data_IF_620623211404
#
_entry.id   IF_620623211404
#
_cell.length_a   1.000
_cell.length_b   1.000
_cell.length_c   1.000
_cell.angle_alpha   90.00
_cell.angle_beta   90.00
_cell.angle_gamma   90.00
#
_symmetry.space_group_name_H-M   'P 1'
#
loop_
_entity.id
_entity.type
_entity.pdbx_description
1 polymer ?
#
# COMPACT_ATOMS: atom_id res chain seq x y z
N UNK A 1 -30.10 11.57 7.84
CA UNK A 1 -29.54 10.13 7.19
C UNK A 1 -29.61 9.72 5.94
N UNK A 2 -28.12 9.30 5.53
CA UNK A 2 -27.80 9.36 3.51
C UNK A 2 -26.93 8.33 3.53
N UNK A 3 -27.91 7.51 2.54
CA UNK A 3 -27.52 6.76 1.38
C UNK A 3 -25.72 6.24 1.06
N UNK A 4 -24.84 5.97 1.24
CA UNK A 4 -23.10 6.01 0.80
C UNK A 4 -23.18 4.59 0.26
N UNK A 5 -22.50 4.84 -1.14
CA UNK A 5 -22.05 3.82 -1.75
C UNK A 5 -20.07 3.65 -1.64
N UNK A 6 -19.76 2.92 -1.33
CA UNK A 6 -18.06 3.27 -1.22
C UNK A 6 -17.84 1.79 -2.01
N UNK A 7 -16.71 2.09 -3.06
CA UNK A 7 -15.60 1.38 -4.09
C UNK A 7 -14.40 1.75 -3.97
N UNK A 8 -13.87 1.03 -3.05
CA UNK A 8 -11.80 0.74 -3.28
C UNK A 8 -11.21 0.39 -4.21
N UNK A 9 -10.17 1.04 -4.44
CA UNK A 9 -9.28 0.47 -5.25
C UNK A 9 -7.83 -0.01 -4.54
N UNK A 10 -6.96 -0.41 -5.18
CA UNK A 10 -5.30 -0.27 -5.09
C UNK A 10 -4.98 -1.59 -4.24
N UNK A 11 -4.05 -0.97 -3.14
CA UNK A 11 -3.28 -1.70 -2.11
C UNK A 11 -4.20 -2.67 -0.70
N UNK A 12 -3.44 -3.14 0.13
CA UNK A 12 -4.17 -3.47 1.70
C UNK A 12 -4.22 -2.33 2.09
N UNK A 13 -3.45 -1.25 2.00
CA UNK A 13 -3.93 -0.41 2.90
C UNK A 13 -5.04 0.75 1.97
N UNK A 14 -5.09 0.83 1.04
CA UNK A 14 -6.55 1.58 0.28
C UNK A 14 -7.47 0.73 1.02
N UNK A 15 -7.26 -0.71 1.16
CA UNK A 15 -8.56 -0.98 1.36
C UNK A 15 -8.87 -1.28 2.85
N UNK A 16 -8.09 -1.36 3.87
CA UNK A 16 -8.59 -0.67 4.81
C UNK A 16 -8.48 0.55 5.21
N UNK A 17 -8.58 1.73 4.73
CA UNK A 17 -8.90 2.90 4.52
C UNK A 17 -10.46 2.87 4.50
N UNK A 18 -11.04 2.10 3.19
CA UNK A 18 -12.08 1.99 2.80
C UNK A 18 -13.21 0.87 4.01
N UNK A 19 -12.58 0.16 4.80
CA UNK A 19 -13.14 -0.49 5.82
C UNK A 19 -13.70 0.91 6.98
N UNK A 20 -12.28 1.14 7.12
CA UNK A 20 -12.28 2.61 7.94
C UNK A 20 -13.25 3.46 7.82
N UNK A 21 -13.43 4.36 6.46
CA UNK A 21 -13.86 5.05 6.07
C UNK A 21 -16.14 4.47 6.50
N UNK A 22 -16.18 3.11 5.80
CA UNK A 22 -16.95 2.75 5.96
C UNK A 22 -17.99 2.33 7.25
N UNK A 23 -16.61 2.27 8.18
CA UNK A 23 -16.81 2.16 9.99
C UNK A 23 -17.53 3.50 10.34
N UNK A 24 -16.72 4.76 9.82
CA UNK A 24 -17.14 6.20 10.05
C UNK A 24 -18.42 6.37 9.71
N UNK A 25 -18.52 6.08 8.69
CA UNK A 25 -20.21 6.36 8.02
C UNK A 25 -21.13 5.80 8.42
N UNK A 26 -20.95 4.31 9.03
CA UNK A 26 -22.05 3.75 9.75
C UNK A 26 -22.04 4.57 11.06
N UNK A 27 -20.90 4.82 11.85
CA UNK A 27 -21.26 4.88 13.54
C UNK A 27 -21.52 6.55 13.10
N UNK A 28 -21.86 7.19 12.06
CA UNK A 28 -22.00 8.95 11.89
C UNK A 28 -23.96 8.60 11.50
N UNK A 29 -24.36 7.43 11.54
CA UNK A 29 -25.55 7.13 11.30
C UNK A 29 -26.32 7.47 9.80
N UNK A 30 -25.25 7.08 8.71
CA UNK A 30 -25.74 6.85 7.83
C UNK A 30 -25.17 5.42 6.95
N UNK A 31 -25.99 5.02 6.20
CA UNK A 31 -26.34 3.77 5.55
C UNK A 31 -25.49 3.27 4.65
N UNK A 32 -24.65 1.75 4.41
CA UNK A 32 -23.87 1.71 3.33
C UNK A 32 -24.65 0.94 2.19
N UNK A 33 -24.53 1.33 1.07
CA UNK A 33 -25.62 0.62 0.15
C UNK A 33 -24.33 -0.10 -1.12
N UNK A 34 -24.83 -1.22 -1.53
CA UNK A 34 -24.52 -1.91 -2.49
C UNK A 34 -23.90 -1.49 -3.87
N UNK A 35 -25.21 -0.80 -4.03
CA UNK A 35 -25.76 -0.54 -5.70
C UNK A 35 -25.69 0.55 -5.94
N UNK A 36 -24.52 2.23 -6.57
CA UNK A 36 -24.55 3.31 -6.55
C UNK A 36 -25.72 3.66 -6.86
N UNK A 37 -26.92 2.98 -7.65
CA UNK A 37 -28.08 3.27 -8.21
C UNK A 37 -28.68 4.20 -7.31
N UNK A 38 -28.43 3.55 -5.81
CA UNK A 38 -29.41 3.71 -4.77
C UNK A 38 -28.86 4.65 -3.58
N UNK A 39 -27.49 5.14 -3.87
CA UNK A 39 -26.90 6.00 -3.35
C UNK A 39 -27.20 7.60 -3.28
N UNK A 40 -27.27 8.52 -1.83
CA UNK A 40 -27.51 9.84 -2.43
C UNK A 40 -25.74 10.76 -2.86
N UNK A 41 -24.77 9.74 -2.28
CA UNK A 41 -23.55 10.10 -2.64
C UNK A 41 -22.76 9.10 -2.47
N UNK A 42 -21.59 9.12 -3.60
CA UNK A 42 -20.43 7.91 -3.90
C UNK A 42 -19.07 8.37 -3.43
N UNK A 43 -18.85 7.66 -2.81
CA UNK A 43 -17.37 7.47 -2.48
C UNK A 43 -16.23 6.39 -2.34
N UNK A 44 -15.49 7.09 -3.42
CA UNK A 44 -14.23 6.55 -4.45
C UNK A 44 -12.99 6.15 -3.63
N UNK A 45 -12.44 5.00 -3.42
CA UNK A 45 -11.22 4.93 -2.50
C UNK A 45 -10.14 4.37 -3.60
N UNK A 46 -9.00 5.49 -3.78
CA UNK A 46 -8.37 5.17 -5.22
C UNK A 46 -7.01 4.88 -4.31
N UNK A 47 -5.83 4.64 -5.04
CA UNK A 47 -4.33 4.64 -5.54
C UNK A 47 -3.77 5.59 -6.73
N UNK A 48 -2.70 5.67 -6.64
CA UNK A 48 -2.25 6.07 -7.21
C UNK A 48 -0.60 5.37 -7.76
N UNK A 49 -0.72 4.26 -7.68
CA UNK A 49 0.29 3.30 -7.72
C UNK A 49 0.79 2.33 -8.83
N UNK A 50 -0.66 1.81 -9.64
CA UNK A 50 -0.62 1.21 -10.74
C UNK A 50 -1.23 1.57 -12.09
N UNK A 51 -0.89 1.70 -13.28
CA UNK A 51 -1.61 2.28 -14.05
C UNK A 51 -3.11 1.44 -14.65
N UNK A 52 -3.13 0.21 -15.06
CA UNK A 52 -4.47 -0.33 -15.04
C UNK A 52 -5.26 -0.18 -14.13
N UNK A 53 -4.68 0.31 -12.67
CA UNK A 53 -6.02 0.70 -11.85
C UNK A 53 -6.05 2.11 -11.99
N UNK A 54 -5.06 3.24 -12.66
CA UNK A 54 -5.15 4.43 -12.69
C UNK A 54 -6.36 4.63 -13.83
N UNK A 55 -6.52 4.35 -14.48
CA UNK A 55 -7.35 4.07 -16.03
C UNK A 55 -8.67 3.83 -15.40
N UNK A 56 -8.96 2.81 -14.70
CA UNK A 56 -10.38 2.06 -14.10
C UNK A 56 -11.13 2.59 -13.25
N UNK A 57 -9.86 3.60 -12.17
CA UNK A 57 -10.65 4.49 -11.40
C UNK A 57 -10.64 5.94 -11.95
N UNK A 58 -10.00 6.72 -13.23
CA UNK A 58 -10.53 7.81 -13.19
C UNK A 58 -11.86 6.99 -14.64
N UNK A 59 -12.13 6.21 -15.09
CA UNK A 59 -13.42 5.72 -15.84
C UNK A 59 -14.42 6.09 -14.36
N UNK A 60 -14.21 5.23 -13.37
CA UNK A 60 -15.13 5.34 -12.17
C UNK A 60 -15.72 6.09 -11.90
N UNK A 61 -14.72 7.66 -11.72
CA UNK A 61 -14.84 8.97 -11.15
C UNK A 61 -15.63 9.41 -12.31
N UNK A 62 -15.63 9.38 -13.41
CA UNK A 62 -16.23 10.34 -14.80
C UNK A 62 -17.74 9.76 -14.47
N UNK A 63 -17.88 8.50 -14.04
CA UNK A 63 -19.21 7.73 -14.24
C UNK A 63 -20.23 7.96 -13.07
N UNK A 64 -19.39 8.31 -11.68
CA UNK A 64 -20.12 8.59 -10.57
C UNK A 64 -20.53 10.06 -10.50
N UNK A 65 -20.22 11.02 -11.29
CA UNK A 65 -20.41 12.28 -10.82
C UNK A 65 -21.68 13.19 -11.09
N UNK A 66 -23.03 12.21 -11.43
CA UNK A 66 -24.23 12.59 -11.98
C UNK A 66 -25.02 12.46 -10.28
N UNK A 67 -24.46 12.28 -8.99
CA UNK A 67 -24.38 12.20 -7.20
C UNK A 67 -23.31 13.21 -6.55
N UNK A 68 -23.34 13.78 -5.72
CA UNK A 68 -22.53 14.14 -4.71
C UNK A 68 -21.46 13.30 -4.96
N UNK A 69 -19.82 13.49 -4.91
CA UNK A 69 -18.40 12.73 -4.79
C UNK A 69 -17.89 13.37 -4.17
N UNK A 70 -17.47 11.82 -3.63
CA UNK A 70 -16.10 12.30 -2.48
C UNK A 70 -14.83 11.30 -3.39
N UNK A 71 -14.03 11.89 -3.74
CA UNK A 71 -12.60 11.04 -4.11
C UNK A 71 -11.45 10.75 -3.08
N UNK A 72 -11.39 9.57 -2.70
CA UNK A 72 -10.48 9.94 -1.16
C UNK A 72 -9.04 8.98 -1.49
N UNK A 73 -8.00 8.57 -0.47
CA UNK A 73 -6.44 7.37 -0.65
C UNK A 73 -5.78 8.74 -1.58
N UNK A 74 -4.40 8.01 -1.96
CA UNK A 74 -3.66 8.95 -2.82
C UNK A 74 -3.73 8.78 -3.99
N UNK A 75 -4.65 9.08 -4.63
CA UNK A 75 -4.67 9.49 -6.35
C UNK A 75 -5.25 11.13 -6.05
N UNK A 76 -6.14 11.24 -5.14
CA UNK A 76 -6.29 12.99 -4.55
C UNK A 76 -5.48 13.74 -4.14
N UNK A 77 -4.40 13.42 -3.42
CA UNK A 77 -3.34 13.81 -2.58
C UNK A 77 -1.98 14.04 -3.74
N UNK A 78 -1.72 13.05 -4.29
CA UNK A 78 -0.93 12.81 -5.19
C UNK A 78 -0.76 13.67 -6.63
N UNK A 79 -2.15 13.26 -6.82
CA UNK A 79 -2.19 14.16 -8.50
C UNK A 79 -4.05 15.21 -8.34
N UNK A 80 -3.69 15.73 -8.04
CA UNK A 80 -4.77 16.86 -7.01
C UNK A 80 -6.20 17.12 -8.83
N UNK A 81 -4.85 17.77 -9.63
CA UNK A 81 -4.86 18.16 -10.91
C UNK A 81 -5.68 17.09 -11.75
N UNK A 82 -5.65 16.05 -11.41
CA UNK A 82 -5.98 14.85 -11.96
C UNK A 82 -7.34 14.94 -11.97
N UNK A 83 -7.33 14.86 -10.78
CA UNK A 83 -9.37 14.29 -10.06
C UNK A 83 -9.80 15.71 -10.62
N UNK A 84 -9.22 16.93 -10.69
CA UNK A 84 -10.33 18.47 -10.79
C UNK A 84 -10.78 18.53 -12.07
N UNK A 85 -9.63 17.95 -12.90
CA UNK A 85 -9.61 17.88 -14.73
C UNK A 85 -11.11 16.79 -14.87
N UNK A 86 -11.16 15.70 -14.03
CA UNK A 86 -11.98 14.59 -14.74
C UNK A 86 -13.54 14.56 -13.31
N UNK A 87 -13.30 15.34 -12.54
CA UNK A 87 -14.07 15.71 -11.76
C UNK A 87 -14.24 16.78 -10.66
N UNK A 88 -14.60 17.92 -11.08
CA UNK A 88 -14.24 19.33 -11.08
C UNK A 88 -15.04 19.37 -9.64
N UNK A 89 -16.58 19.04 -9.25
CA UNK A 89 -16.86 19.46 -8.28
C UNK A 89 -16.73 18.00 -7.15
N UNK A 90 -15.84 17.33 -7.29
CA UNK A 90 -16.03 16.22 -6.61
C UNK A 90 -15.33 16.89 -5.40
N UNK A 91 -15.33 16.24 -3.65
CA UNK A 91 -14.67 16.66 -2.66
C UNK A 91 -13.29 15.74 -2.54
N UNK A 92 -12.64 16.01 -1.72
CA UNK A 92 -11.77 15.31 -2.22
C UNK A 92 -10.86 15.20 -0.50
N UNK A 93 -10.23 13.82 -0.10
CA UNK A 93 -9.70 13.40 0.76
C UNK A 93 -8.52 13.02 0.94
N UNK A 94 -7.55 13.30 1.86
CA UNK A 94 -6.13 12.16 1.54
C UNK A 94 -6.13 10.96 2.32
N UNK A 95 -5.07 9.75 2.56
CA UNK A 95 -4.73 9.04 3.26
C UNK A 95 -4.76 8.97 4.35
N UNK A 96 -4.32 9.97 5.28
CA UNK A 96 -4.46 10.58 6.36
C UNK A 96 -5.18 11.55 6.80
N UNK A 97 -6.40 11.33 6.48
CA UNK A 97 -7.17 12.43 6.93
C UNK A 97 -8.63 11.68 6.96
N UNK A 98 -8.46 10.65 7.28
CA UNK A 98 -9.62 9.78 7.11
C UNK A 98 -10.80 10.42 8.59
N UNK A 99 -10.21 10.60 9.59
CA UNK A 99 -10.77 11.68 10.43
C UNK A 99 -11.68 12.18 10.08
N UNK A 100 -11.79 13.46 9.11
CA UNK A 100 -12.92 13.97 8.68
C UNK A 100 -13.95 13.35 7.65
N UNK A 101 -13.84 11.86 7.52
CA UNK A 101 -15.18 11.36 6.41
C UNK A 101 -16.25 11.95 6.68
N UNK A 102 -16.77 12.03 8.14
CA UNK A 102 -18.41 12.81 8.49
C UNK A 102 -18.50 13.81 7.93
N UNK A 103 -17.47 14.57 8.59
CA UNK A 103 -17.54 16.31 7.81
C UNK A 103 -17.58 16.35 6.03
N UNK A 104 -16.66 15.81 5.93
CA UNK A 104 -16.51 15.65 4.19
C UNK A 104 -17.67 15.15 3.60
N UNK A 105 -18.59 14.38 3.89
CA UNK A 105 -19.88 13.92 3.34
C UNK A 105 -20.70 14.91 3.45
N UNK A 106 -20.79 15.29 4.79
CA UNK A 106 -21.91 15.95 5.06
C UNK A 106 -21.67 17.52 4.11
N UNK A 107 -20.46 18.43 4.15
CA UNK A 107 -20.13 19.02 3.30
C UNK A 107 -20.64 18.68 1.53
N UNK A 108 -20.57 18.04 1.00
CA UNK A 108 -20.51 16.82 -0.33
C UNK A 108 -21.93 17.17 -0.44
N UNK A 109 -22.87 16.62 0.50
CA UNK A 109 -24.41 16.02 0.66
C UNK A 109 -24.94 17.72 0.40
N UNK A 110 -24.45 18.82 1.01
CA UNK A 110 -25.17 20.17 0.80
C UNK A 110 -24.61 21.01 0.12
N UNK A 111 -24.12 20.19 -1.20
CA UNK A 111 -23.82 20.65 -2.45
C UNK A 111 -22.41 21.71 -2.57
N UNK A 112 -21.57 21.62 -1.28
CA UNK A 112 -20.06 22.20 -1.46
C UNK A 112 -18.96 21.04 -1.56
N UNK A 113 -18.01 21.55 -2.11
CA UNK A 113 -16.99 20.98 -2.48
C UNK A 113 -15.92 21.51 -1.49
N UNK A 114 -15.19 20.34 -0.83
CA UNK A 114 -14.17 20.63 0.42
C UNK A 114 -13.07 19.51 -0.28
N UNK A 115 -11.79 20.07 0.67
CA UNK A 115 -10.57 19.33 -0.38
C UNK A 115 -9.55 19.49 1.24
N UNK A 116 -9.71 18.05 1.61
CA UNK A 116 -9.43 17.73 2.80
C UNK A 116 -8.32 16.69 2.87
N UNK A 117 -6.70 16.98 2.30
CA UNK A 117 -6.09 16.78 1.81
C UNK A 117 -4.80 16.22 2.94
N UNK A 118 -4.84 17.62 3.67
CA UNK A 118 -3.73 17.97 4.73
C UNK A 118 -3.85 16.49 5.39
N UNK A 119 -2.70 16.42 6.23
CA UNK A 119 -2.83 15.04 7.11
C UNK A 119 -3.01 15.56 8.52
N UNK A 120 -3.07 14.90 9.26
CA UNK A 120 -4.04 14.88 10.18
C UNK A 120 -2.74 13.75 11.22
N UNK A 121 -3.02 14.40 12.62
CA UNK A 121 -2.13 13.47 13.89
C UNK A 121 -3.44 12.67 14.42
N UNK A 122 -4.20 12.40 14.09
CA UNK A 122 -5.14 11.60 14.25
C UNK A 122 -4.79 9.86 13.57
N UNK A 123 -4.45 8.90 15.05
CA UNK A 123 -4.26 7.72 14.46
C UNK A 123 -5.03 6.97 14.27
N UNK A 124 -5.10 5.71 12.96
CA UNK A 124 -6.03 5.33 12.63
C UNK A 124 -6.16 4.20 13.14
N UNK A 125 -5.33 3.77 14.34
CA UNK A 125 -5.59 2.48 15.49
C UNK A 125 -7.10 3.09 15.67
N UNK A 126 -7.44 2.05 15.82
CA UNK A 126 -9.08 1.87 16.80
C UNK A 126 -10.30 2.27 15.97
N UNK A 127 -10.22 3.41 14.73
CA UNK A 127 -11.64 3.95 14.01
C UNK A 127 -11.91 2.04 13.70
N UNK A 128 -13.15 2.37 13.87
CA UNK A 128 -14.37 1.43 13.29
C UNK A 128 -14.17 1.10 12.13
N UNK A 129 -14.27 -0.32 11.30
CA UNK A 129 -14.31 -1.00 10.36
C UNK A 129 -15.61 -1.67 10.30
N UNK A 130 -15.93 -1.41 8.75
CA UNK A 130 -16.85 -2.53 7.93
C UNK A 130 -16.37 -3.02 7.35
N UNK A 131 -16.27 -4.76 7.26
CA UNK A 131 -15.13 -5.51 6.64
C UNK A 131 -15.42 -5.90 5.47
N UNK A 132 -14.64 -5.93 4.39
CA UNK A 132 -14.62 -6.52 3.03
C UNK A 132 -14.75 -7.81 2.87
N UNK A 133 -13.75 -8.42 4.01
CA UNK A 133 -13.49 -10.12 3.37
C UNK A 133 -13.60 -10.44 5.06
N UNK A 134 -14.49 -10.96 5.59
CA UNK A 134 -14.59 -10.84 7.03
C UNK A 134 -13.63 -12.02 8.06
N UNK A 135 -13.03 -12.57 7.14
CA UNK A 135 -11.89 -13.37 7.14
C UNK A 135 -10.18 -12.72 7.38
N UNK A 136 -9.94 -11.91 7.13
CA UNK A 136 -8.72 -11.19 6.93
C UNK A 136 -8.74 -9.38 7.35
N UNK A 137 -8.47 -9.27 8.44
CA UNK A 137 -8.09 -8.22 9.52
C UNK A 137 -6.95 -7.51 8.80
N UNK A 138 -7.27 -6.35 7.96
CA UNK A 138 -5.76 -6.08 7.52
C UNK A 138 -5.53 -4.38 8.71
N UNK A 139 -4.32 -4.40 9.24
CA UNK A 139 -3.41 -3.82 10.84
C UNK A 139 -2.50 -2.98 9.95
N UNK A 140 -2.93 -1.31 9.86
CA UNK A 140 -1.83 -0.55 9.22
C UNK A 140 -0.74 -0.59 10.63
N UNK A 141 0.63 -0.96 10.22
CA UNK A 141 1.33 -0.62 11.61
C UNK A 141 2.41 0.55 11.69
N UNK A 142 2.13 1.54 9.92
CA UNK A 142 2.49 2.55 10.20
C UNK A 142 2.50 3.55 9.05
N UNK A 143 2.30 4.60 8.54
CA UNK A 143 1.84 5.24 7.62
C UNK A 143 3.44 5.60 6.80
N UNK A 144 3.61 6.02 6.07
CA UNK A 144 4.23 6.83 4.75
C UNK A 144 5.58 5.88 4.94
N UNK A 145 7.16 6.51 4.67
CA UNK A 145 7.76 5.73 4.48
C UNK A 145 9.42 6.14 4.27
N UNK A 146 10.59 5.68 4.90
CA UNK A 146 11.95 6.10 5.09
C UNK A 146 12.50 6.22 3.60
N UNK A 147 12.01 5.65 2.17
CA UNK A 147 12.25 5.76 1.08
C UNK A 147 12.40 6.83 0.56
N UNK A 148 13.64 6.87 -0.69
CA UNK A 148 13.73 8.49 -1.26
C UNK A 148 13.88 7.39 -2.89
N UNK A 149 12.54 6.57 -2.91
CA UNK A 149 12.79 5.94 -4.32
C UNK A 149 12.13 7.44 -5.66
N UNK A 150 12.68 7.55 -6.77
CA UNK A 150 12.51 8.40 -7.89
C UNK A 150 11.22 8.15 -8.25
N UNK A 151 10.83 7.20 -8.64
CA UNK A 151 9.68 6.58 -9.16
C UNK A 151 8.72 6.60 -7.88
N UNK A 152 8.61 7.40 -6.36
CA UNK A 152 7.76 6.51 -5.65
C UNK A 152 6.37 7.42 -5.44
N UNK A 153 5.57 7.65 -6.07
CA UNK A 153 4.45 8.78 -5.89
C UNK A 153 3.94 8.18 -4.34
N UNK A 154 3.87 7.22 -4.20
CA UNK A 154 3.17 6.73 -2.59
C UNK A 154 4.48 7.42 -1.51
N UNK A 155 5.33 8.14 -1.70
CA UNK A 155 6.31 8.99 -0.69
C UNK A 155 5.42 10.45 -0.58
N UNK A 156 5.22 10.58 -1.90
CA UNK A 156 4.22 12.28 -2.09
C UNK A 156 2.75 12.11 -1.62
N UNK A 157 1.97 10.70 -1.14
CA UNK A 157 0.97 11.11 -0.92
C UNK A 157 0.28 10.45 0.66
N UNK A 158 1.49 9.91 1.18
CA UNK A 158 1.70 9.46 2.52
C UNK A 158 2.84 10.14 3.14
N UNK A 159 3.51 10.54 2.78
CA UNK A 159 4.95 11.52 3.72
C UNK A 159 5.74 10.31 4.56
N UNK A 160 6.57 10.70 5.04
CA UNK A 160 7.51 10.05 6.04
C UNK A 160 7.06 9.28 6.99
N UNK A 161 7.80 8.65 7.34
CA UNK A 161 7.72 7.03 8.22
C UNK A 161 7.01 7.69 10.13
N UNK A 162 5.46 7.55 10.40
CA UNK A 162 5.01 7.55 11.40
C UNK A 162 4.51 5.88 11.84
N UNK A 163 5.18 5.54 12.80
CA UNK A 163 5.16 3.99 13.16
C UNK A 163 3.97 4.15 14.45
N UNK A 164 3.08 3.10 14.25
CA UNK A 164 2.20 3.33 15.13
C UNK A 164 2.89 2.46 16.80
N UNK A 165 2.62 2.44 17.66
CA UNK A 165 2.96 1.85 19.16
C UNK A 165 2.60 0.22 18.73
N UNK A 166 3.54 -0.32 19.43
CA UNK A 166 3.46 -1.78 19.01
C UNK A 166 1.86 -2.74 20.03
N UNK A 167 1.96 -1.32 21.32
CA UNK A 167 0.67 -1.93 22.19
C UNK A 167 -0.55 -1.61 21.56
N UNK A 168 -0.64 -0.30 20.79
CA UNK A 168 -1.53 0.31 20.42
C UNK A 168 -2.34 -0.73 18.86
N UNK A 169 -1.23 -1.34 18.54
CA UNK A 169 -1.25 -2.56 17.15
C UNK A 169 -2.18 -3.56 17.93
N UNK A 170 -1.17 -4.10 18.89
CA UNK A 170 -1.90 -5.56 19.68
C UNK A 170 -3.24 -5.22 19.91
N UNK A 171 -3.50 -4.00 20.56
CA UNK A 171 -4.86 -3.83 20.71
C UNK A 171 -6.05 -4.18 19.65
N UNK A 172 -5.39 -3.36 18.16
CA UNK A 172 -5.98 -3.77 17.18
C UNK A 172 -5.91 -5.11 16.75
N UNK A 173 -5.09 -5.81 16.61
CA UNK A 173 -5.04 -6.90 16.31
C UNK A 173 -6.35 -7.76 17.11
N UNK A 174 -6.42 -7.21 18.58
CA UNK A 174 -6.78 -8.30 19.13
C UNK A 174 -8.81 -7.79 19.12
N UNK A 175 -9.13 -6.45 18.15
CA UNK A 175 -10.27 -6.21 17.92
C UNK A 175 -10.48 -6.70 16.57
N UNK A 176 -9.45 -7.42 15.36
CA UNK A 176 -9.39 -7.99 14.33
C UNK A 176 -10.38 -9.16 15.36
N UNK A 177 -8.94 -10.17 15.38
CA UNK A 177 -9.43 -11.32 16.37
C UNK A 177 -10.94 -11.53 16.89
N UNK A 178 -11.57 -10.66 17.51
CA UNK A 178 -13.03 -10.52 18.02
C UNK A 178 -14.17 -10.29 16.94
N UNK A 179 -13.51 -9.45 15.99
CA UNK A 179 -14.57 -9.26 14.55
C UNK A 179 -14.86 -10.58 14.26
N UNK A 180 -13.92 -11.69 14.42
CA UNK A 180 -13.74 -13.16 13.50
C UNK A 180 -12.74 -13.13 12.22
N UNK A 181 -11.85 -12.26 12.29
CA UNK A 181 -10.84 -12.45 11.28
C UNK A 181 -10.02 -13.27 12.16
N UNK A 182 -9.43 -14.40 10.96
CA UNK A 182 -8.59 -15.71 10.72
C UNK A 182 -7.23 -15.52 10.59
N UNK A 183 -6.80 -14.34 9.95
CA UNK A 183 -5.46 -13.42 9.16
C UNK A 183 -5.26 -12.66 9.35
N UNK A 184 -4.07 -12.08 9.92
CA UNK A 184 -4.09 -10.49 10.32
C UNK A 184 -3.09 -10.34 9.15
N UNK A 185 -3.31 -9.23 8.04
CA UNK A 185 -2.50 -8.73 7.39
C UNK A 185 -1.52 -7.16 8.18
N UNK A 186 -0.36 -7.66 8.61
CA UNK A 186 0.06 -6.51 9.29
C UNK A 186 0.46 -5.61 7.69
N UNK A 187 0.26 -4.36 7.29
CA UNK A 187 0.58 -3.65 6.18
C UNK A 187 1.20 -2.04 6.47
N UNK A 188 1.80 -1.70 5.89
CA UNK A 188 2.20 -0.39 5.75
C UNK A 188 2.58 0.22 4.43
N UNK A 189 3.46 1.36 4.00
CA UNK A 189 3.55 1.64 2.91
C UNK A 189 5.24 0.70 2.51
N UNK A 190 5.75 0.53 3.44
CA UNK A 190 6.88 -0.79 3.65
C UNK A 190 7.42 -0.90 5.25
N UNK A 191 7.00 -2.27 5.24
CA UNK A 191 7.05 -2.79 6.77
C UNK A 191 8.84 -2.68 7.30
N UNK A 192 9.64 -3.27 5.92
CA UNK A 192 11.03 -3.23 6.57
C UNK A 192 11.82 -2.18 7.47
N UNK A 193 10.96 -0.37 7.71
CA UNK A 193 11.04 0.84 8.03
C UNK A 193 10.39 0.63 9.25
N UNK A 194 9.45 0.03 9.94
CA UNK A 194 8.56 0.17 11.02
C UNK A 194 9.70 0.09 11.94
N UNK A 195 8.99 0.99 13.16
CA UNK A 195 9.44 0.89 14.49
C UNK A 195 11.07 2.04 14.71
N UNK A 196 11.67 2.66 13.19
CA UNK A 196 12.81 3.14 13.04
C UNK A 196 13.12 4.75 14.09
N UNK A 197 11.70 5.23 13.42
CA UNK A 197 11.23 6.34 14.01
C UNK A 197 10.65 6.28 15.45
N UNK A 198 10.73 5.28 16.33
CA UNK A 198 10.37 5.14 17.54
C UNK A 198 10.90 4.18 18.40
N UNK A 199 11.70 3.97 17.83
CA UNK A 199 13.04 3.16 18.66
C UNK A 199 12.60 1.43 18.66
N UNK A 200 12.18 1.06 17.73
CA UNK A 200 11.36 -0.48 17.98
C UNK A 200 11.86 -1.26 16.11
N UNK A 201 11.41 -1.85 15.72
CA UNK A 201 11.48 -3.25 15.26
C UNK A 201 10.14 -4.27 14.81
N UNK A 202 10.44 -4.29 13.30
CA UNK A 202 9.04 -4.89 13.10
C UNK A 202 8.98 -6.58 13.56
N UNK A 203 10.19 -7.39 13.72
CA UNK A 203 10.69 -8.72 14.85
C UNK A 203 9.71 -8.34 16.27
N UNK A 204 10.11 -7.25 16.89
CA UNK A 204 9.65 -6.85 17.89
C UNK A 204 8.00 -7.22 18.17
N UNK A 205 7.27 -6.26 16.98
CA UNK A 205 5.85 -6.13 16.56
C UNK A 205 5.54 -7.84 16.59
N UNK A 206 5.94 -8.68 15.51
CA UNK A 206 5.59 -9.62 15.34
C UNK A 206 5.33 -10.62 16.62
N UNK A 207 6.60 -10.24 17.22
CA UNK A 207 6.63 -11.49 18.52
C UNK A 207 5.38 -11.12 19.39
N UNK A 208 5.75 -10.05 19.57
CA UNK A 208 4.50 -9.70 20.29
C UNK A 208 2.87 -9.61 19.96
N UNK A 209 2.61 -9.78 18.87
CA UNK A 209 1.28 -10.33 18.16
C UNK A 209 1.65 -12.01 18.25
N UNK A 210 2.31 -12.53 17.86
CA UNK A 210 2.28 -13.79 17.71
C UNK A 210 2.02 -14.41 19.68
N UNK A 211 2.29 -13.94 20.52
CA UNK A 211 1.65 -14.33 22.15
C UNK A 211 0.33 -13.97 22.40
N UNK A 212 -0.66 -13.62 21.24
CA UNK A 212 -2.00 -13.39 21.44
C UNK A 212 -2.75 -14.66 21.41
N UNK A 213 -3.04 -15.49 22.84
CA UNK A 213 -3.45 -17.02 22.72
C UNK A 213 -5.08 -17.08 22.31
N UNK A 214 -4.90 -16.88 20.50
CA UNK A 214 -5.62 -16.95 19.46
C UNK A 214 -5.42 -17.84 18.69
N UNK A 215 -5.94 -18.67 17.70
CA UNK A 215 -6.29 -19.32 16.43
C UNK A 215 -5.91 -18.17 15.65
N UNK A 216 -4.85 -18.23 14.74
CA UNK A 216 -5.27 -17.23 13.47
C UNK A 216 -3.88 -17.29 12.90
N UNK A 217 -3.68 -16.72 11.78
CA UNK A 217 -2.31 -16.51 10.99
C UNK A 217 -1.93 -14.89 10.80
N UNK A 218 -0.77 -14.40 10.49
CA UNK A 218 0.01 -13.27 10.39
C UNK A 218 0.49 -13.54 9.06
N UNK A 219 -0.04 -11.94 8.22
CA UNK A 219 0.92 -11.85 6.75
C UNK A 219 1.61 -10.37 7.06
N UNK A 220 2.87 -11.03 6.75
CA UNK A 220 3.88 -9.65 7.23
C UNK A 220 3.32 -8.97 5.20
N UNK A 221 3.66 -7.30 5.18
CA UNK A 221 3.65 -7.02 4.08
C UNK A 221 4.83 -6.60 3.65
N UNK A 222 4.97 -6.03 2.35
CA UNK A 222 5.99 -6.10 1.66
C UNK A 222 6.91 -5.10 2.30
N UNK A 223 8.21 -5.19 2.35
CA UNK A 223 9.35 -4.63 2.76
C UNK A 223 10.61 -4.45 1.95
N UNK A 224 11.43 -3.33 1.54
CA UNK A 224 12.11 -2.71 0.62
C UNK A 224 13.45 -3.70 1.35
N UNK A 225 14.40 -4.12 0.60
CA UNK A 225 15.27 -4.83 0.72
C UNK A 225 16.23 -4.29 1.76
N UNK A 226 16.90 -2.69 1.58
CA UNK A 226 17.82 -1.89 2.05
C UNK A 226 17.92 -2.15 3.78
N UNK A 227 16.11 -2.20 4.65
CA UNK A 227 16.04 -2.44 5.66
C UNK A 227 16.36 -3.57 6.17
N UNK A 228 16.26 -4.71 5.64
CA UNK A 228 16.22 -6.31 5.39
C UNK A 228 17.50 -6.84 6.94
N UNK A 229 18.88 -6.34 6.44
CA UNK A 229 20.27 -6.50 6.71
C UNK A 229 20.19 -5.91 8.56
N UNK A 230 19.30 -5.03 8.90
CA UNK A 230 19.34 -4.56 10.43
C UNK A 230 18.37 -5.65 11.04
N UNK A 231 16.76 -6.19 10.48
CA UNK A 231 16.64 -7.03 11.06
C UNK A 231 16.09 -8.64 10.69
N UNK A 232 17.19 -8.84 10.13
CA UNK A 232 16.96 -9.91 8.94
C UNK A 232 16.84 -11.44 9.88
N UNK A 233 17.70 -11.58 11.28
CA UNK A 233 17.80 -12.65 12.24
C UNK A 233 16.83 -12.65 12.92
N UNK A 234 16.26 -11.72 13.39
CA UNK A 234 15.02 -11.60 14.05
C UNK A 234 14.02 -11.96 13.62
N UNK A 235 13.76 -10.87 12.63
CA UNK A 235 12.61 -11.54 11.54
C UNK A 235 12.80 -12.85 11.46
N UNK A 236 13.58 -13.75 10.62
CA UNK A 236 13.75 -14.89 10.27
C UNK A 236 13.56 -15.59 11.56
N UNK A 237 13.96 -15.28 12.75
CA UNK A 237 13.31 -16.14 13.98
C UNK A 237 11.65 -15.67 14.07
N UNK A 238 10.92 -15.17 14.10
CA UNK A 238 9.48 -14.61 14.01
C UNK A 238 9.04 -15.19 13.00
N UNK A 239 9.50 -16.04 11.88
CA UNK A 239 8.87 -16.61 10.82
C UNK A 239 8.95 -18.12 11.12
N UNK A 240 9.50 -18.15 12.52
CA UNK A 240 9.67 -20.22 12.97
C UNK A 240 7.94 -20.21 13.34
N UNK A 241 7.13 -19.54 14.33
CA UNK A 241 5.97 -19.24 14.52
C UNK A 241 5.30 -20.14 13.54
N UNK A 242 4.39 -20.60 13.99
CA UNK A 242 3.33 -21.44 13.40
C UNK A 242 2.09 -20.68 12.73
N UNK A 243 2.29 -19.36 13.76
CA UNK A 243 1.11 -18.15 13.43
C UNK A 243 1.56 -17.54 12.20
N UNK A 244 3.06 -17.46 12.05
CA UNK A 244 3.19 -16.15 10.85
C UNK A 244 3.68 -17.60 9.34
N UNK A 245 2.94 -17.23 8.46
CA UNK A 245 3.06 -17.35 7.20
C UNK A 245 3.97 -17.31 6.33
N UNK A 246 5.16 -18.69 5.73
CA UNK A 246 6.01 -18.99 5.37
C UNK A 246 6.24 -18.05 3.84
N UNK A 247 5.94 -16.76 4.20
CA UNK A 247 5.75 -15.94 3.12
C UNK A 247 6.49 -14.22 2.96
N UNK A 248 7.16 -13.92 2.06
CA UNK A 248 7.97 -12.98 2.13
C UNK A 248 8.25 -12.36 0.89
N UNK A 249 7.56 -10.93 1.53
CA UNK A 249 7.53 -10.12 -0.24
C UNK A 249 8.63 -8.71 -0.17
N UNK A 250 9.96 -9.22 -1.04
CA UNK A 250 10.43 -8.62 -1.03
C UNK A 250 10.79 -7.54 -2.41
N UNK A 251 10.34 -6.66 -2.59
CA UNK A 251 10.56 -5.56 -3.89
C UNK A 251 11.98 -5.11 -4.11
N UNK A 252 12.35 -6.20 -5.41
CA UNK A 252 13.95 -5.57 -6.01
C UNK A 252 14.24 -4.59 -7.14
N UNK A 253 13.02 -4.61 -7.79
CA UNK A 253 12.61 -3.54 -9.12
C UNK A 253 13.39 -3.79 -9.92
N UNK A 254 14.69 -4.10 -10.36
CA UNK A 254 16.12 -4.30 -10.92
C UNK A 254 16.45 -5.01 -10.59
N UNK A 255 17.04 -6.23 -11.64
CA UNK A 255 18.50 -6.97 -11.35
C UNK A 255 19.49 -5.91 -11.66
N UNK A 256 19.52 -4.65 -11.89
CA UNK A 256 21.03 -4.26 -12.06
C UNK A 256 21.36 -3.33 -11.05
N UNK A 257 22.48 -2.97 -10.48
CA UNK A 257 22.78 -2.55 -9.28
C UNK A 257 22.80 -0.47 -10.28
N UNK A 258 23.28 -0.77 -11.33
CA UNK A 258 23.50 0.76 -12.19
C UNK A 258 21.80 2.00 -11.82
N UNK A 259 20.64 0.76 -12.58
CA UNK A 259 18.78 1.10 -12.64
C UNK A 259 18.83 1.04 -11.39
N UNK A 260 19.35 0.04 -10.44
CA UNK A 260 18.86 0.06 -8.78
C UNK A 260 19.20 1.62 -7.78
N UNK A 261 20.64 1.86 -7.98
CA UNK A 261 21.14 3.23 -7.39
C UNK A 261 20.37 4.80 -8.50
N UNK A 262 20.16 4.63 -9.66
CA UNK A 262 19.29 5.43 -10.49
C UNK A 262 17.97 5.88 -9.86
N UNK A 263 17.44 4.60 -9.39
CA UNK A 263 15.69 4.47 -8.73
C UNK A 263 16.03 4.67 -7.20
N UNK A 264 17.16 4.70 -6.82
CA UNK A 264 17.42 4.99 -4.96
C UNK A 264 17.17 3.97 -4.28
N UNK A 265 17.10 2.70 -4.92
CA UNK A 265 16.26 1.49 -4.11
C UNK A 265 17.21 1.45 -2.18
N UNK A 266 18.49 2.01 -2.30
CA UNK A 266 19.13 1.83 -0.86
C UNK A 266 19.99 0.74 -1.19
N UNK A 267 19.42 -0.41 -1.55
CA UNK A 267 20.29 -1.74 -1.56
C UNK A 267 20.91 -2.13 -2.86
N UNK A 268 21.26 -3.41 -2.93
CA UNK A 268 22.19 -3.90 -4.21
C UNK A 268 21.23 -5.11 -4.24
N UNK A 269 21.38 -5.65 -5.58
CA UNK A 269 21.28 -7.04 -6.01
C UNK A 269 21.88 -8.69 -5.36
N UNK A 270 22.95 -7.87 -4.52
CA UNK A 270 23.52 -8.99 -3.64
C UNK A 270 22.83 -8.75 -2.35
N UNK A 271 22.25 -7.70 -1.88
CA UNK A 271 21.40 -7.41 -0.68
C UNK A 271 19.92 -8.82 -1.00
N UNK A 272 19.21 -8.15 -1.85
CA UNK A 272 18.01 -8.87 -2.36
C UNK A 272 18.87 -10.91 -2.46
N UNK A 273 19.47 -11.30 -3.28
CA UNK A 273 20.25 -12.52 -3.49
C UNK A 273 20.86 -13.13 -1.95
N UNK A 274 21.18 -12.19 -1.22
CA UNK A 274 21.48 -12.75 0.82
C UNK A 274 20.13 -12.57 1.01
N UNK A 275 19.22 -12.45 1.04
CA UNK A 275 17.96 -12.68 1.40
C UNK A 275 17.30 -14.01 1.29
N UNK A 276 17.52 -13.78 -0.17
CA UNK A 276 16.74 -15.47 -0.76
C UNK A 276 17.13 -16.58 -0.40
N UNK A 277 18.43 -16.20 -0.16
CA UNK A 277 19.73 -17.50 0.43
C UNK A 277 19.34 -17.98 1.58
N UNK A 278 19.61 -16.74 2.81
CA UNK A 278 18.86 -16.88 3.79
C UNK A 278 17.49 -17.45 4.10
N UNK A 279 16.88 -17.04 3.48
CA UNK A 279 15.38 -17.31 3.38
C UNK A 279 15.34 -19.17 3.44
N UNK A 280 15.75 -19.54 2.54
CA UNK A 280 15.61 -20.89 1.62
C UNK A 280 16.41 -21.59 2.18
N UNK A 281 17.61 -21.23 3.39
CA UNK A 281 18.59 -22.12 3.63
C UNK A 281 17.93 -22.46 5.54
N UNK A 282 17.29 -21.69 5.87
CA UNK A 282 16.75 -21.85 7.10
C UNK A 282 15.41 -22.83 6.91
N UNK A 283 14.48 -22.05 5.65
CA UNK A 283 13.24 -22.74 5.90
C UNK A 283 12.78 -24.13 4.81
N UNK A 284 13.68 -24.23 3.79
CA UNK A 284 13.42 -25.08 2.50
C UNK A 284 12.08 -24.66 1.63
N UNK A 285 11.01 -25.16 2.30
CA UNK A 285 9.57 -24.39 1.40
C UNK A 285 9.66 -23.22 2.12
N UNK A 286 9.83 -22.00 1.36
CA UNK A 286 9.07 -20.63 1.87
C UNK A 286 9.27 -20.13 0.77
N UNK A 287 7.48 -19.50 0.21
CA UNK A 287 7.34 -18.60 -0.39
C UNK A 287 7.88 -17.02 -0.74
N UNK A 288 8.25 -16.84 -1.32
CA UNK A 288 9.19 -15.59 -2.10
C UNK A 288 8.31 -14.72 -3.34
N UNK A 289 7.96 -13.60 -2.50
CA UNK A 289 7.64 -12.35 -3.94
C UNK A 289 7.97 -11.28 -4.08
N UNK A 290 8.36 -11.12 -4.87
CA UNK A 290 9.38 -9.95 -5.37
C UNK A 290 8.60 -8.96 -6.96
N UNK A 291 9.01 -7.73 -7.05
CA UNK A 291 8.78 -6.53 -7.73
C UNK A 291 9.71 -6.62 -8.35
N UNK A 292 8.94 -6.02 -10.12
CA UNK A 292 9.86 -5.77 -11.04
C UNK A 292 9.32 -4.62 -11.96
N UNK A 293 10.21 -3.47 -11.89
CA UNK A 293 10.03 -2.45 -12.77
C UNK A 293 10.54 -2.73 -14.05
N UNK A 294 10.10 -2.77 -15.20
CA UNK A 294 11.03 -3.07 -16.51
C UNK A 294 10.62 -1.69 -17.51
N UNK A 295 11.37 -1.18 -17.94
CA UNK A 295 11.48 0.49 -18.53
C UNK A 295 11.41 1.82 -17.71
N UNK A 296 12.18 1.22 -16.84
CA UNK A 296 12.47 2.47 -15.89
C UNK A 296 13.46 3.59 -16.76
N UNK A 297 13.77 4.97 -16.53
CA UNK A 297 13.88 6.12 -17.78
C UNK A 297 15.32 5.21 -18.45
N UNK A 298 16.33 4.93 -17.03
CA UNK A 298 18.22 4.77 -17.12
C UNK A 298 18.28 3.53 -17.66
N UNK A 299 17.18 2.28 -17.78
CA UNK A 299 17.91 0.92 -18.09
C UNK A 299 17.90 0.61 -19.58
N UNK A 300 18.94 -0.03 -19.56
CA UNK A 300 19.86 -0.46 -20.77
C UNK A 300 19.18 -1.96 -20.95
N UNK A 301 19.49 -2.21 -22.27
CA UNK A 301 19.42 -3.52 -22.35
C UNK A 301 20.33 -4.35 -21.76
N UNK A 302 21.56 -4.31 -21.63
CA UNK A 302 22.17 -5.20 -20.35
C UNK A 302 21.53 -5.10 -19.44
N UNK A 303 21.09 -3.63 -19.02
CA UNK A 303 21.02 -3.74 -17.35
C UNK A 303 19.26 -4.78 -17.19
N UNK A 304 18.56 -4.95 -18.21
CA UNK A 304 17.09 -5.90 -18.65
C UNK A 304 17.85 -7.24 -18.56
N UNK A 305 19.04 -7.42 -19.48
CA UNK A 305 19.27 -8.75 -19.17
C UNK A 305 20.07 -8.87 -18.17
N UNK A 306 20.38 -8.48 -16.80
CA UNK A 306 20.85 -8.60 -15.68
C UNK A 306 19.86 -8.93 -14.72
N UNK A 307 18.72 -8.10 -15.06
CA UNK A 307 17.27 -8.50 -14.31
C UNK A 307 17.17 -10.40 -14.78
N UNK A 308 17.07 -10.56 -16.05
CA UNK A 308 16.48 -11.49 -16.48
C UNK A 308 17.32 -12.25 -15.78
N UNK A 309 18.72 -12.17 -15.62
CA UNK A 309 20.03 -12.88 -14.77
C UNK A 309 19.58 -13.15 -13.20
N UNK A 310 19.13 -11.97 -12.94
CA UNK A 310 18.82 -12.16 -11.45
C UNK A 310 17.18 -13.35 -11.13
N UNK A 311 16.82 -13.47 -11.91
CA UNK A 311 15.06 -13.72 -11.74
C UNK A 311 15.76 -15.66 -12.19
N UNK A 312 16.19 -15.89 -13.21
CA UNK A 312 17.01 -17.13 -13.32
C UNK A 312 17.48 -17.73 -12.06
N UNK A 313 18.39 -17.01 -11.81
CA UNK A 313 19.38 -17.05 -10.13
C UNK A 313 18.65 -17.53 -8.68
N UNK A 314 17.95 -17.16 -9.49
CA UNK A 314 16.96 -16.74 -7.37
C UNK A 314 15.44 -17.46 -7.38
N UNK A 315 15.06 -17.62 -8.69
CA UNK A 315 13.95 -17.84 -9.36
C UNK A 315 12.75 -17.81 -7.73
N UNK A 316 12.21 -16.40 -7.33
CA UNK A 316 11.50 -16.34 -6.66
C UNK A 316 10.03 -17.32 -7.24
N UNK A 317 9.54 -17.45 -6.46
CA UNK A 317 8.10 -18.09 -6.64
C UNK A 317 6.59 -17.18 -7.40
N UNK A 318 7.11 -15.83 -6.63
CA UNK A 318 5.75 -14.94 -7.39
C UNK A 318 6.81 -13.69 -7.90
N UNK A 319 6.59 -13.48 -9.18
CA UNK A 319 7.46 -12.07 -10.11
C UNK A 319 5.55 -10.93 -10.42
N UNK A 320 5.65 -9.95 -9.80
CA UNK A 320 5.17 -9.19 -9.76
C UNK A 320 5.52 -7.79 -10.88
N UNK A 321 5.17 -8.13 -12.20
CA UNK A 321 5.84 -7.84 -12.68
C UNK A 321 5.28 -6.25 -13.71
N UNK A 322 5.80 -4.93 -13.43
CA UNK A 322 5.58 -3.56 -13.83
C UNK A 322 5.92 -2.84 -15.05
N UNK A 323 5.00 -2.69 -16.06
CA UNK A 323 5.69 -1.58 -16.68
C UNK A 323 5.94 -0.27 -15.76
N UNK A 324 7.36 0.59 -16.01
CA UNK A 324 7.38 2.16 -15.42
C UNK A 324 6.47 2.82 -16.41
N UNK A 325 5.94 4.00 -15.30
CA UNK A 325 5.00 4.77 -16.22
C UNK A 325 5.57 5.66 -15.07
N UNK A 326 5.72 7.07 -16.17
CA UNK A 326 6.03 8.52 -15.53
C UNK A 326 4.60 9.20 -14.46
N UNK A 327 4.73 9.09 -13.17
CA UNK A 327 4.11 10.00 -12.33
C UNK A 327 4.13 11.14 -12.03
N UNK A 328 3.30 12.25 -12.31
CA UNK A 328 3.76 13.45 -11.81
C UNK A 328 4.26 13.70 -10.88
N UNK A 329 5.34 14.64 -10.10
CA UNK A 329 5.86 15.01 -9.38
C UNK A 329 7.06 13.89 -8.96
N UNK A 330 7.26 12.78 -9.60
CA UNK A 330 8.20 11.88 -9.36
C UNK A 330 9.73 12.79 -9.97
N UNK A 331 10.40 12.22 -9.57
CA UNK A 331 12.19 12.74 -10.59
C UNK A 331 12.38 11.76 -10.96
N UNK A 332 11.86 10.79 -11.87
CA UNK A 332 11.95 9.42 -12.68
C UNK A 332 10.90 9.81 -13.57
N UNK A 333 9.89 11.00 -13.28
CA UNK A 333 9.01 11.04 -14.21
C UNK A 333 9.65 12.52 -15.33
N UNK A 334 10.63 13.07 -14.26
CA UNK A 334 11.29 13.82 -15.33
C UNK A 334 12.67 13.75 -16.47
N UNK A 335 12.78 12.59 -16.55
CA UNK A 335 14.06 11.50 -17.02
C UNK A 335 13.76 11.49 -18.52
N UNK A 336 14.68 11.27 -19.56
CA UNK A 336 14.35 10.64 -20.84
C UNK A 336 13.86 9.65 -20.66
N UNK A 337 12.39 9.35 -21.63
CA UNK A 337 12.11 8.11 -21.39
C UNK A 337 12.46 7.13 -22.12
N UNK A 338 12.12 5.76 -21.92
CA UNK A 338 12.22 4.74 -22.97
C UNK A 338 11.20 4.58 -23.68
N UNK A 339 11.48 4.03 -25.24
CA UNK A 339 10.50 4.11 -26.07
C UNK A 339 9.23 3.28 -25.76
N UNK A 340 8.03 3.29 -25.71
CA UNK A 340 7.06 2.39 -25.32
C UNK A 340 6.41 0.90 -26.11
N UNK A 341 7.26 0.94 -27.29
CA UNK A 341 7.41 -0.08 -28.06
C UNK A 341 8.41 -1.11 -27.41
N UNK A 342 8.89 -0.69 -26.88
CA UNK A 342 10.32 -1.25 -25.92
C UNK A 342 10.05 -1.81 -24.58
N UNK A 343 9.48 -1.20 -23.89
CA UNK A 343 8.64 -1.23 -22.58
C UNK A 343 7.41 -2.31 -22.57
N UNK A 344 6.78 -2.45 -24.01
CA UNK A 344 6.19 -3.37 -23.95
C UNK A 344 6.47 -4.54 -24.71
N UNK A 345 7.63 -4.94 -25.30
CA UNK A 345 8.67 -5.88 -25.66
C UNK A 345 9.21 -6.31 -24.30
N UNK A 346 9.86 -6.20 -23.57
CA UNK A 346 10.49 -5.97 -22.20
C UNK A 346 9.23 -6.62 -21.29
N UNK A 347 8.23 -6.68 -21.39
CA UNK A 347 7.31 -7.03 -20.46
C UNK A 347 6.33 -8.48 -20.56
N UNK A 348 6.93 -8.87 -21.87
CA UNK A 348 5.86 -9.76 -22.64
C UNK A 348 6.86 -11.13 -21.88
#
# INVERSE_FOLDING_TARGET
MAKIWVEAYGCSASFADSEMISGLIVNGGHTLVQDPSESDLNLIVTCSVKDATATKMVHRIKQSQSKPLVVAGCLPKAERHTVEKFAQNASMMGPNSIGKTLQVIETTLNGSKVVALEDTDLSKVGIPKIRLNPAVGIVEIANGCMSECTFCQTKLAKGDLKSYRIGDIVRQVKRELADGCKEIWLSSTDNGCYGLDIGEDLSSLIEQVTLIPEDFRIRVGMMNPMFMPRIRDNLLKSFESDKVFRFLHVPVQSGSNEVLNNMKRGHTVETFKDVVRKVRAKFGTFTISTDIIVGYPTETQENFEETIGLLKETRPDIVNLSRYSQRPGTIAAEMPQIDVAEIKRRSK
#
